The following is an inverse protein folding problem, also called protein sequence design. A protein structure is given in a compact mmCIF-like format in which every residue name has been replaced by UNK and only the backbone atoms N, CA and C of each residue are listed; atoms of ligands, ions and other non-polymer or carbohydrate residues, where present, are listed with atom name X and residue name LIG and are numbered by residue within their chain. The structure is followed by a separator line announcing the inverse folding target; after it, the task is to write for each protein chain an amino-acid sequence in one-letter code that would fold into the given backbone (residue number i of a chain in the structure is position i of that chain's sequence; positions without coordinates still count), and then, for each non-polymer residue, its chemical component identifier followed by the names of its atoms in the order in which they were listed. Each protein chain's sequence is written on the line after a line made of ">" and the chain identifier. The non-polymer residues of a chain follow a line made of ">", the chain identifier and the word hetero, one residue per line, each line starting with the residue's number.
data_IF_608574785281
#
_entry.id   IF_608574785281
#
_cell.length_a   1.000
_cell.length_b   1.000
_cell.length_c   1.000
_cell.angle_alpha   90.00
_cell.angle_beta   90.00
_cell.angle_gamma   90.00
#
_symmetry.space_group_name_H-M   'P 1'
#
loop_
_entity.id
_entity.type
_entity.pdbx_description
1 polymer ?
#
# COMPACT_ATOMS: atom_id res chain seq x y z
N UNK A 1 -53.70 13.40 -12.34
CA UNK A 1 -53.74 13.90 -11.09
C UNK A 1 -53.37 15.24 -10.64
N UNK A 2 -53.41 16.19 -10.13
CA UNK A 2 -53.46 18.08 -9.75
C UNK A 2 -51.96 17.62 -9.48
N UNK A 3 -50.72 18.84 -10.13
CA UNK A 3 -49.44 18.55 -9.16
C UNK A 3 -49.40 18.45 -8.19
N UNK A 4 -48.55 18.07 -7.34
CA UNK A 4 -48.32 18.34 -5.93
C UNK A 4 -47.74 19.61 -5.94
N UNK A 5 -48.51 20.33 -4.61
CA UNK A 5 -47.99 21.42 -4.11
C UNK A 5 -47.61 21.36 -2.96
N UNK A 6 -47.30 22.86 -1.98
CA UNK A 6 -46.33 22.79 -0.99
C UNK A 6 -47.75 22.18 0.27
N UNK A 7 -46.76 22.19 1.18
CA UNK A 7 -47.53 21.34 2.26
C UNK A 7 -47.84 22.53 3.16
N UNK A 8 -49.28 22.76 3.61
CA UNK A 8 -50.03 23.72 4.02
C UNK A 8 -49.97 23.09 6.13
N UNK A 9 -49.60 22.09 6.21
CA UNK A 9 -49.42 21.47 7.45
C UNK A 9 -50.97 21.62 8.67
N UNK A 10 -52.00 20.86 7.46
CA UNK A 10 -53.29 21.05 7.83
C UNK A 10 -53.21 19.44 8.62
N UNK A 11 -52.65 18.98 9.15
CA UNK A 11 -52.86 17.79 10.29
C UNK A 11 -53.69 16.66 9.67
N UNK A 12 -54.32 16.54 9.11
CA UNK A 12 -55.57 15.86 7.97
C UNK A 12 -54.82 14.12 7.82
N UNK A 13 -53.32 13.99 7.48
CA UNK A 13 -52.64 12.94 7.15
C UNK A 13 -51.91 12.13 8.48
N UNK A 14 -52.01 12.51 9.60
CA UNK A 14 -51.70 12.52 11.02
C UNK A 14 -52.97 11.63 11.34
N UNK A 15 -54.34 12.31 10.95
CA UNK A 15 -55.70 11.53 11.71
C UNK A 15 -56.27 10.13 10.98
N UNK A 16 -55.69 10.12 9.11
CA UNK A 16 -56.01 9.37 8.72
C UNK A 16 -55.22 8.31 8.35
N UNK A 17 -53.96 8.49 9.50
CA UNK A 17 -52.75 6.77 8.97
C UNK A 17 -53.40 6.15 9.94
N UNK A 18 -53.81 4.73 9.80
CA UNK A 18 -54.18 3.55 10.33
C UNK A 18 -52.84 3.28 11.33
N UNK A 19 -52.04 3.42 11.22
CA UNK A 19 -50.71 2.94 12.08
C UNK A 19 -50.24 3.96 13.03
N UNK A 20 -51.00 5.16 13.26
CA UNK A 20 -50.88 6.45 14.27
C UNK A 20 -49.39 7.08 14.25
N UNK A 21 -49.16 6.88 12.98
CA UNK A 21 -47.88 7.52 12.85
C UNK A 21 -48.18 9.15 12.50
N UNK A 22 -46.48 9.95 12.08
CA UNK A 22 -46.53 11.21 11.74
C UNK A 22 -46.50 11.48 10.37
N UNK A 23 -46.47 11.16 9.35
CA UNK A 23 -46.73 11.66 7.88
C UNK A 23 -45.54 12.91 7.79
N UNK A 24 -46.84 14.21 8.31
CA UNK A 24 -46.03 15.44 8.41
C UNK A 24 -44.28 15.01 8.08
N UNK A 25 -43.99 14.73 9.61
CA UNK A 25 -42.79 14.99 10.27
C UNK A 25 -41.47 13.73 9.14
N UNK A 26 -41.97 12.61 9.12
CA UNK A 26 -41.61 11.84 7.84
C UNK A 26 -41.92 12.12 6.57
N UNK A 27 -42.42 12.56 6.36
CA UNK A 27 -42.42 13.49 5.04
C UNK A 27 -40.68 14.77 4.63
N UNK A 28 -40.96 15.12 5.58
CA UNK A 28 -39.86 16.34 5.95
C UNK A 28 -38.42 15.56 5.98
N UNK A 29 -38.38 14.60 7.09
CA UNK A 29 -36.91 14.03 6.92
C UNK A 29 -36.89 12.37 5.63
N UNK A 30 -37.90 12.31 4.76
CA UNK A 30 -37.56 11.83 3.42
C UNK A 30 -37.24 13.01 2.35
N UNK A 31 -37.82 14.05 2.70
CA UNK A 31 -37.34 14.97 1.71
C UNK A 31 -36.16 15.36 2.05
N UNK A 32 -35.46 15.77 3.32
CA UNK A 32 -34.24 15.57 3.56
C UNK A 32 -33.21 14.69 3.55
N UNK A 33 -33.36 13.13 2.95
CA UNK A 33 -32.70 11.65 2.99
C UNK A 33 -31.90 11.94 4.52
N UNK A 34 -32.67 12.32 5.59
CA UNK A 34 -32.55 12.38 7.15
C UNK A 34 -32.83 10.67 7.43
N UNK A 35 -32.07 9.56 6.89
CA UNK A 35 -32.45 8.16 6.79
C UNK A 35 -32.75 7.95 8.55
N UNK A 36 -31.82 8.30 9.27
CA UNK A 36 -31.57 7.99 10.85
C UNK A 36 -32.86 8.35 11.72
N UNK A 37 -33.39 9.48 11.09
CA UNK A 37 -34.67 10.33 11.74
C UNK A 37 -35.78 9.33 11.34
N UNK A 38 -35.41 9.11 10.53
CA UNK A 38 -37.01 8.55 9.47
C UNK A 38 -37.42 6.82 10.41
N UNK A 39 -35.80 6.75 10.96
CA UNK A 39 -35.90 5.28 11.87
C UNK A 39 -36.23 5.46 12.68
N UNK A 40 -35.97 6.72 13.79
CA UNK A 40 -36.27 7.05 15.25
C UNK A 40 -37.46 7.19 15.45
N UNK A 41 -38.43 7.68 13.99
CA UNK A 41 -39.68 8.11 13.67
C UNK A 41 -40.88 6.73 13.31
N UNK A 42 -40.00 5.80 13.79
CA UNK A 42 -40.78 3.88 12.71
C UNK A 42 -41.34 4.50 11.56
N UNK A 43 -40.51 4.78 10.48
CA UNK A 43 -40.67 4.87 9.00
C UNK A 43 -41.29 3.06 9.04
N UNK A 44 -40.52 2.36 9.44
CA UNK A 44 -41.06 0.58 9.42
C UNK A 44 -42.03 0.20 9.29
N UNK A 45 -42.56 0.72 9.93
CA UNK A 45 -43.61 0.39 10.61
C UNK A 45 -44.95 0.58 9.85
N UNK A 46 -44.77 2.05 8.94
CA UNK A 46 -45.55 2.45 7.47
C UNK A 46 -45.75 1.13 6.62
N UNK A 47 -47.28 0.90 7.01
CA UNK A 47 -47.88 -0.11 5.89
C UNK A 47 -47.87 0.29 4.22
N UNK A 48 -47.93 1.36 4.05
CA UNK A 48 -47.65 1.86 2.74
C UNK A 48 -49.52 2.22 2.35
N UNK A 49 -50.46 1.65 2.99
CA UNK A 49 -51.69 2.01 2.33
C UNK A 49 -51.82 3.13 1.58
N UNK A 50 -51.40 4.56 1.55
CA UNK A 50 -52.27 5.58 0.57
C UNK A 50 -52.63 6.49 1.35
N UNK A 51 -53.85 6.35 2.53
CA UNK A 51 -54.29 7.11 2.97
C UNK A 51 -53.76 8.40 3.69
N UNK A 52 -52.95 9.09 3.72
CA UNK A 52 -52.33 10.21 3.87
C UNK A 52 -51.82 11.01 2.87
N UNK A 53 -51.41 9.92 1.88
CA UNK A 53 -51.81 10.29 0.33
C UNK A 53 -52.86 11.24 -0.46
N UNK A 54 -53.89 10.41 0.13
CA UNK A 54 -55.01 10.00 -0.44
C UNK A 54 -55.87 11.42 0.35
N UNK A 55 -55.54 11.10 1.27
CA UNK A 55 -56.55 12.90 2.35
C UNK A 55 -55.35 14.35 2.01
N UNK A 56 -54.64 14.42 1.25
CA UNK A 56 -53.54 15.58 1.39
C UNK A 56 -54.08 16.52 0.35
N UNK A 57 -55.19 17.26 0.64
CA UNK A 57 -55.62 18.89 -0.16
C UNK A 57 -54.04 19.10 -0.92
N UNK A 58 -52.90 19.29 -0.55
CA UNK A 58 -51.86 19.75 -1.47
C UNK A 58 -51.53 18.88 -2.70
N UNK A 59 -52.20 17.71 -2.83
CA UNK A 59 -51.79 16.59 -3.76
C UNK A 59 -50.50 15.96 -3.13
N UNK A 60 -49.42 15.83 -2.46
CA UNK A 60 -48.34 15.01 -2.23
C UNK A 60 -48.41 13.49 -1.76
N UNK A 61 -47.64 13.33 -3.06
CA UNK A 61 -47.35 11.57 -2.87
C UNK A 61 -46.44 11.29 -1.76
N UNK A 62 -46.92 11.40 -0.62
CA UNK A 62 -46.02 10.89 0.61
C UNK A 62 -45.76 9.49 0.69
N UNK A 63 -46.73 8.48 0.29
CA UNK A 63 -46.48 7.11 -0.04
C UNK A 63 -45.32 6.80 -0.46
N UNK A 64 -44.99 7.41 -1.60
CA UNK A 64 -43.78 6.91 -2.49
C UNK A 64 -42.38 7.77 -2.06
N UNK A 65 -42.41 8.50 -1.91
CA UNK A 65 -41.65 9.26 -0.63
C UNK A 65 -40.74 8.36 0.81
N UNK A 66 -41.88 7.91 1.28
CA UNK A 66 -41.45 6.79 2.41
C UNK A 66 -40.86 5.19 1.60
N UNK A 67 -41.73 4.75 0.33
CA UNK A 67 -41.08 3.54 -0.26
C UNK A 67 -40.00 3.96 -0.62
N UNK A 68 -39.30 5.06 -1.13
CA UNK A 68 -37.97 5.52 -1.55
C UNK A 68 -36.99 5.76 -0.14
N UNK A 69 -37.43 5.79 0.62
CA UNK A 69 -36.59 6.11 2.28
C UNK A 69 -36.65 4.44 2.50
N UNK A 70 -37.44 3.52 2.71
CA UNK A 70 -37.45 2.62 2.93
C UNK A 70 -36.45 1.37 2.19
N UNK A 71 -36.22 1.77 0.83
CA UNK A 71 -35.61 1.18 0.21
C UNK A 71 -34.02 1.23 0.21
N UNK A 72 -33.70 2.62 0.69
CA UNK A 72 -32.67 3.47 1.13
C UNK A 72 -32.02 2.97 2.01
N UNK A 73 -32.84 2.57 3.44
CA UNK A 73 -33.04 1.90 4.70
C UNK A 73 -32.08 0.52 4.26
N UNK A 74 -33.07 -0.08 3.59
CA UNK A 74 -32.39 -1.67 3.13
C UNK A 74 -31.48 -1.75 2.51
N UNK A 75 -30.91 -0.86 1.88
CA UNK A 75 -30.09 -1.03 1.24
C UNK A 75 -28.27 -0.70 1.67
N UNK A 76 -28.91 0.64 2.52
CA UNK A 76 -27.67 0.78 3.61
C UNK A 76 -27.66 -0.53 4.44
N UNK A 77 -28.46 -1.20 4.63
CA UNK A 77 -28.54 -2.42 5.74
C UNK A 77 -27.74 -3.85 5.08
N UNK A 78 -28.19 -3.69 4.17
CA UNK A 78 -27.37 -4.49 3.17
C UNK A 78 -26.10 -4.18 2.58
N UNK A 79 -26.02 -3.42 2.70
CA UNK A 79 -24.58 -2.87 2.54
C UNK A 79 -23.59 -2.70 3.38
N UNK A 80 -24.01 -2.38 4.37
CA UNK A 80 -23.62 -2.78 5.72
C UNK A 80 -22.60 -3.97 6.91
N UNK A 81 -23.67 -4.94 6.09
CA UNK A 81 -24.12 -6.53 6.44
C UNK A 81 -22.92 -7.06 5.67
N UNK A 82 -23.11 -6.38 4.13
CA UNK A 82 -22.18 -7.25 3.46
C UNK A 82 -20.50 -6.48 3.62
N UNK A 83 -20.33 -5.39 4.67
CA UNK A 83 -18.67 -4.70 4.50
C UNK A 83 -18.59 -5.60 5.58
N UNK A 84 -19.32 -5.76 6.78
CA UNK A 84 -18.79 -6.71 8.02
C UNK A 84 -18.83 -7.89 7.60
N UNK A 85 -19.09 -9.12 6.64
CA UNK A 85 -19.12 -9.77 6.37
C UNK A 85 -17.52 -10.08 5.83
N UNK A 86 -17.47 -8.95 4.55
CA UNK A 86 -16.19 -9.23 4.50
C UNK A 86 -15.18 -8.82 5.25
N UNK A 87 -15.19 -7.89 6.05
CA UNK A 87 -14.25 -7.60 7.27
C UNK A 87 -14.37 -8.73 8.02
N UNK A 88 -14.72 -9.68 8.80
CA UNK A 88 -14.57 -11.08 9.13
C UNK A 88 -13.87 -11.83 8.35
N UNK A 89 -13.88 -11.97 7.00
CA UNK A 89 -13.10 -12.79 6.32
C UNK A 89 -12.06 -13.00 5.93
N UNK A 90 -11.32 -11.13 5.99
CA UNK A 90 -10.56 -10.81 5.77
C UNK A 90 -9.67 -10.83 7.22
N UNK A 91 -10.60 -10.48 7.95
CA UNK A 91 -9.63 -10.80 9.50
C UNK A 91 -9.53 -12.31 9.88
N UNK A 92 -9.88 -12.83 9.75
CA UNK A 92 -10.25 -14.61 9.56
C UNK A 92 -8.60 -15.18 8.55
N UNK A 93 -8.61 -14.17 7.27
CA UNK A 93 -7.44 -14.99 6.52
C UNK A 93 -6.37 -14.17 7.24
N UNK A 94 -6.23 -13.07 7.93
CA UNK A 94 -4.94 -12.31 8.31
C UNK A 94 -4.22 -13.19 9.43
N UNK A 95 -5.39 -13.76 10.55
CA UNK A 95 -5.07 -14.50 11.13
C UNK A 95 -4.41 -15.70 10.91
N UNK A 96 -5.30 -16.10 10.13
CA UNK A 96 -4.43 -17.65 9.26
C UNK A 96 -3.18 -17.66 8.92
N UNK A 97 -2.40 -16.72 8.30
CA UNK A 97 -1.08 -15.90 7.54
C UNK A 97 -0.37 -15.98 8.74
N UNK A 98 -0.95 -14.96 9.83
CA UNK A 98 -0.36 -14.59 11.17
C UNK A 98 0.17 -15.78 11.84
N UNK A 99 -0.88 -17.11 12.24
CA UNK A 99 -0.61 -18.00 12.90
C UNK A 99 0.74 -18.57 12.23
N UNK A 100 0.60 -19.09 10.71
CA UNK A 100 1.25 -19.65 9.23
C UNK A 100 2.78 -18.76 9.55
N UNK A 101 2.63 -17.61 10.30
CA UNK A 101 4.33 -16.88 10.16
C UNK A 101 4.24 -17.07 11.24
N UNK A 102 3.90 -16.98 12.55
CA UNK A 102 4.48 -17.23 13.79
C UNK A 102 5.15 -18.76 14.32
N UNK A 103 4.25 -19.37 13.51
CA UNK A 103 5.20 -20.91 13.56
C UNK A 103 6.41 -21.27 12.86
N UNK A 104 6.42 -20.73 11.72
CA UNK A 104 8.05 -20.53 10.85
C UNK A 104 8.85 -19.87 11.98
N UNK A 105 8.36 -18.80 12.36
CA UNK A 105 9.70 -18.11 13.14
C UNK A 105 9.63 -19.08 14.58
N UNK A 106 8.94 -19.36 15.03
CA UNK A 106 8.86 -20.01 16.45
C UNK A 106 9.74 -21.68 16.11
N UNK A 107 9.48 -22.10 14.79
CA UNK A 107 10.25 -23.46 14.31
C UNK A 107 11.31 -22.49 13.62
N UNK A 108 11.97 -22.08 13.73
CA UNK A 108 13.86 -20.93 13.38
C UNK A 108 14.24 -20.88 14.37
N UNK A 109 13.48 -20.07 15.22
CA UNK A 109 14.09 -20.02 16.45
C UNK A 109 14.94 -21.60 17.27
N UNK A 110 13.47 -22.35 17.27
CA UNK A 110 13.61 -23.44 18.39
C UNK A 110 14.82 -24.32 17.59
N UNK A 111 14.95 -24.56 16.26
CA UNK A 111 16.10 -24.63 15.41
C UNK A 111 17.33 -24.42 15.89
N UNK A 112 17.73 -23.03 15.97
CA UNK A 112 18.64 -22.42 16.33
C UNK A 112 19.24 -22.64 17.89
N UNK A 113 18.12 -22.50 18.74
CA UNK A 113 18.34 -22.67 19.75
C UNK A 113 18.63 -24.66 20.33
N UNK A 114 18.19 -25.40 19.57
CA UNK A 114 18.50 -26.50 19.31
C UNK A 114 20.11 -26.93 18.98
N UNK A 115 20.37 -25.88 17.63
CA UNK A 115 21.85 -26.00 17.33
C UNK A 115 22.44 -25.51 18.35
N UNK A 116 22.49 -24.51 18.78
CA UNK A 116 23.36 -23.93 19.65
C UNK A 116 23.34 -24.30 21.19
N UNK A 117 22.70 -25.27 21.60
CA UNK A 117 22.31 -26.37 23.28
C UNK A 117 23.30 -27.39 22.23
N UNK A 118 23.06 -28.04 21.03
CA UNK A 118 23.88 -29.03 20.65
C UNK A 118 25.30 -28.53 20.16
N UNK A 119 25.74 -27.32 19.57
CA UNK A 119 27.22 -26.91 19.52
C UNK A 119 27.75 -26.75 21.24
N UNK A 120 27.00 -26.14 22.29
CA UNK A 120 27.44 -25.91 23.88
C UNK A 120 27.99 -27.62 24.43
N UNK A 121 26.83 -28.66 23.65
CA UNK A 121 27.55 -30.02 24.66
C UNK A 121 28.65 -30.83 23.65
N UNK A 122 28.56 -30.69 22.45
CA UNK A 122 29.89 -31.02 21.94
C UNK A 122 31.37 -30.07 22.44
N UNK A 123 31.32 -28.94 21.91
CA UNK A 123 32.07 -27.51 22.99
C UNK A 123 32.69 -28.12 24.50
N UNK A 124 31.99 -29.04 25.24
CA UNK A 124 32.04 -29.18 26.88
C UNK A 124 32.85 -30.99 26.80
N UNK A 125 32.68 -31.76 25.71
CA UNK A 125 33.25 -33.14 24.97
C UNK A 125 34.51 -32.96 24.19
N UNK A 126 34.95 -32.16 23.90
CA UNK A 126 35.96 -31.37 23.50
C UNK A 126 37.35 -30.77 24.05
N UNK A 127 38.22 -31.59 24.77
CA UNK A 127 39.25 -31.11 25.36
C UNK A 127 40.10 -29.70 24.88
N UNK A 128 40.52 -29.95 23.65
CA UNK A 128 40.97 -29.13 22.53
C UNK A 128 40.01 -27.22 23.25
N UNK A 129 38.96 -27.63 23.37
CA UNK A 129 38.05 -26.13 23.11
C UNK A 129 37.89 -25.78 24.61
N UNK A 130 38.49 -26.71 25.70
CA UNK A 130 38.40 -25.97 26.97
C UNK A 130 39.60 -25.57 26.95
N UNK A 131 40.86 -26.08 26.88
CA UNK A 131 42.09 -24.96 26.43
C UNK A 131 42.00 -23.91 26.14
N UNK A 132 41.82 -23.96 25.04
CA UNK A 132 41.31 -22.42 24.18
C UNK A 132 40.79 -21.60 24.91
N UNK A 133 39.30 -21.82 25.79
CA UNK A 133 38.70 -21.00 26.74
C UNK A 133 39.76 -20.44 27.90
N UNK A 134 40.32 -21.56 28.61
CA UNK A 134 41.03 -21.29 29.52
C UNK A 134 42.79 -20.33 29.04
N UNK A 135 43.16 -20.41 27.39
CA UNK A 135 44.23 -19.44 26.76
C UNK A 135 43.43 -18.23 26.95
N UNK A 136 42.39 -17.90 26.57
CA UNK A 136 41.48 -16.43 26.37
C UNK A 136 40.73 -15.66 27.89
N UNK A 137 41.07 -16.15 28.59
CA UNK A 137 40.78 -16.17 29.80
C UNK A 137 42.23 -15.57 30.76
N UNK A 138 43.18 -16.22 30.55
CA UNK A 138 44.43 -15.99 30.98
C UNK A 138 44.85 -14.49 30.05
N UNK A 139 44.42 -14.09 28.53
CA UNK A 139 44.46 -12.97 27.99
C UNK A 139 43.78 -12.00 28.52
N UNK A 140 42.20 -12.16 28.70
CA UNK A 140 41.54 -11.03 29.13
C UNK A 140 41.98 -10.63 31.11
N UNK A 141 42.78 -11.75 32.03
CA UNK A 141 42.72 -11.47 33.07
C UNK A 141 44.58 -11.09 32.90
N UNK A 142 45.33 -10.64 31.66
CA UNK A 142 45.96 -10.08 31.42
C UNK A 142 45.98 -8.78 31.19
N UNK A 143 45.30 -8.28 30.29
CA UNK A 143 44.52 -7.01 29.37
C UNK A 143 44.06 -6.61 30.87
N UNK A 144 43.19 -7.14 31.87
CA UNK A 144 42.80 -6.31 32.96
C UNK A 144 43.93 -5.92 34.07
N UNK A 145 45.01 -6.84 34.12
CA UNK A 145 45.61 -6.31 35.04
C UNK A 145 46.35 -5.69 34.52
N UNK A 146 46.52 -5.25 33.09
CA UNK A 146 47.65 -4.40 32.32
C UNK A 146 46.76 -2.71 32.38
N UNK A 147 45.24 -2.96 32.43
CA UNK A 147 44.67 -1.75 32.59
C UNK A 147 44.42 -1.01 34.19
N UNK A 148 44.71 -1.70 34.94
CA UNK A 148 44.96 -1.78 36.25
C UNK A 148 46.92 -0.91 36.64
N UNK A 149 47.39 -1.34 35.76
CA UNK A 149 48.57 -1.26 36.10
C UNK A 149 48.64 0.19 35.26
N UNK A 150 47.78 0.68 34.89
CA UNK A 150 47.83 1.86 33.73
C UNK A 150 46.78 3.15 35.06
N UNK A 151 46.59 3.03 35.96
CA UNK A 151 45.63 3.90 37.03
C UNK A 151 46.41 4.21 37.94
N UNK A 152 47.73 4.35 38.30
CA UNK A 152 48.90 4.91 39.38
C UNK A 152 49.52 5.73 38.86
N UNK A 153 48.86 7.34 38.37
CA UNK A 153 50.26 8.12 37.98
C UNK A 153 49.08 9.19 38.06
N UNK A 154 49.02 10.45 39.63
CA UNK A 154 48.34 11.40 39.80
C UNK A 154 48.73 12.67 38.71
N UNK A 155 47.37 13.38 38.21
CA UNK A 155 47.72 14.58 37.49
C UNK A 155 48.32 16.15 38.12
N UNK A 156 48.33 17.12 37.31
CA UNK A 156 47.27 18.08 37.10
C UNK A 156 47.27 18.70 35.88
N UNK A 157 46.05 18.71 35.17
CA UNK A 157 44.79 19.66 34.53
C UNK A 157 45.68 20.89 33.30
N UNK A 158 45.00 20.74 32.53
CA UNK A 158 44.29 22.08 31.66
C UNK A 158 43.63 21.71 30.74
N UNK A 159 42.73 22.57 30.39
CA UNK A 159 41.12 22.42 29.86
C UNK A 159 41.39 23.55 28.51
N UNK A 160 40.78 22.99 27.23
CA UNK A 160 39.44 23.90 26.44
C UNK A 160 38.85 22.64 25.52
N UNK A 161 37.88 23.55 25.07
CA UNK A 161 36.59 22.89 24.89
C UNK A 161 36.27 22.74 22.89
N UNK A 162 35.25 21.78 23.50
CA UNK A 162 34.01 22.02 21.67
C UNK A 162 35.11 21.66 20.62
N UNK A 163 34.61 20.92 19.65
CA UNK A 163 33.94 20.26 18.89
C UNK A 163 33.38 18.90 18.11
N UNK A 164 32.51 19.13 17.47
CA UNK A 164 31.26 18.00 16.35
C UNK A 164 31.29 16.63 16.78
N UNK A 165 29.96 16.51 16.95
CA UNK A 165 29.16 15.37 16.44
C UNK A 165 29.30 14.96 15.22
N UNK A 166 30.19 14.04 15.04
CA UNK A 166 29.72 12.97 13.85
C UNK A 166 30.08 11.28 13.41
N UNK A 167 28.89 11.20 14.17
CA UNK A 167 28.98 9.38 14.12
C UNK A 167 29.32 8.79 13.04
N UNK A 168 30.33 8.11 13.04
CA UNK A 168 30.38 7.02 11.66
C UNK A 168 28.67 6.33 11.01
N UNK A 169 29.22 6.82 9.65
CA UNK A 169 28.66 5.66 8.57
C UNK A 169 28.59 3.95 8.72
N UNK A 170 27.31 3.68 9.39
CA UNK A 170 26.96 2.43 9.08
C UNK A 170 26.26 1.90 7.99
N UNK A 171 27.30 1.08 7.65
CA UNK A 171 27.38 0.19 6.29
C UNK A 171 26.21 -0.49 6.25
N UNK A 172 24.49 0.76 5.77
CA UNK A 172 23.78 0.11 5.88
C UNK A 172 23.35 -0.80 4.29
N UNK A 173 22.76 -1.54 3.66
CA UNK A 173 22.79 -1.80 2.30
C UNK A 173 21.30 -1.48 1.70
N UNK A 174 20.55 -0.79 3.08
CA UNK A 174 19.66 0.13 2.75
C UNK A 174 20.15 1.68 1.95
N UNK A 175 20.72 1.90 2.75
CA UNK A 175 21.36 3.11 2.68
C UNK A 175 22.54 3.12 1.16
N UNK A 176 23.07 2.32 0.84
CA UNK A 176 23.74 2.42 -0.34
C UNK A 176 22.61 2.13 -1.67
N UNK A 177 21.33 1.47 -1.29
CA UNK A 177 20.66 1.74 -2.47
C UNK A 177 19.75 3.15 -2.48
N UNK A 178 19.46 3.43 -1.44
CA UNK A 178 19.25 4.97 -1.76
C UNK A 178 20.29 5.94 -2.37
N UNK A 179 21.49 5.65 -1.87
CA UNK A 179 22.46 6.36 -3.02
C UNK A 179 22.39 6.29 -4.02
N UNK A 180 22.76 5.28 -4.36
CA UNK A 180 22.56 4.66 -5.64
C UNK A 180 21.31 5.24 -6.51
N UNK A 181 19.97 5.27 -6.56
CA UNK A 181 18.84 5.67 -6.64
C UNK A 181 18.82 6.85 -6.88
N UNK A 182 19.21 8.03 -5.45
CA UNK A 182 19.99 9.05 -6.17
C UNK A 182 20.49 9.48 -7.24
N UNK A 183 21.49 9.19 -7.10
CA UNK A 183 22.57 9.22 -8.03
C UNK A 183 22.01 9.35 -9.48
N UNK A 184 21.41 7.78 -10.04
CA UNK A 184 20.59 7.33 -11.17
C UNK A 184 19.54 8.87 -11.04
N UNK A 185 18.70 9.18 -10.37
CA UNK A 185 17.90 9.95 -10.68
C UNK A 185 18.27 11.66 -11.25
N UNK A 186 19.70 12.04 -10.70
CA UNK A 186 20.71 13.46 -11.20
C UNK A 186 21.13 12.51 -12.54
N UNK A 187 21.17 12.03 -13.11
CA UNK A 187 21.75 11.10 -14.07
C UNK A 187 20.40 11.54 -15.08
N UNK A 188 19.41 11.21 -14.97
CA UNK A 188 18.35 10.61 -15.73
C UNK A 188 17.63 12.21 -15.75
N UNK A 189 18.01 13.27 -14.53
CA UNK A 189 17.75 14.46 -14.86
C UNK A 189 18.51 15.35 -15.96
N UNK A 190 19.57 15.13 -15.78
CA UNK A 190 20.05 15.43 -16.91
C UNK A 190 20.62 15.13 -17.95
N UNK A 191 20.83 14.11 -18.33
CA UNK A 191 20.14 13.74 -19.78
C UNK A 191 18.77 12.49 -19.81
N UNK A 192 17.62 12.90 -20.25
CA UNK A 192 16.60 12.46 -20.47
C UNK A 192 16.44 11.48 -21.45
N UNK A 193 18.00 11.69 -22.73
CA UNK A 193 17.58 10.98 -23.71
C UNK A 193 18.46 9.60 -23.20
N UNK A 194 19.35 9.68 -22.53
CA UNK A 194 20.52 8.29 -21.65
C UNK A 194 19.47 7.56 -21.08
N UNK A 195 18.30 8.14 -20.76
CA UNK A 195 17.38 7.14 -19.68
C UNK A 195 16.28 6.60 -20.80
N UNK A 196 15.31 7.41 -21.63
CA UNK A 196 15.47 6.73 -22.71
C UNK A 196 15.97 5.42 -23.33
N UNK A 197 17.03 5.62 -24.00
CA UNK A 197 18.13 4.84 -24.36
C UNK A 197 18.61 3.30 -23.56
N UNK A 198 18.95 3.79 -22.03
CA UNK A 198 18.92 2.30 -21.38
C UNK A 198 17.68 1.69 -21.57
N UNK A 199 16.34 2.42 -21.24
CA UNK A 199 15.32 1.67 -21.18
C UNK A 199 14.99 0.81 -22.34
N UNK A 200 15.50 1.34 -23.79
CA UNK A 200 15.25 0.53 -25.00
C UNK A 200 15.89 -0.52 -24.83
N UNK A 201 17.40 -0.29 -24.58
CA UNK A 201 18.51 -1.17 -24.91
C UNK A 201 17.86 -2.75 -23.62
N UNK A 202 17.13 -2.29 -22.43
CA UNK A 202 16.90 -2.84 -21.62
C UNK A 202 15.29 -3.56 -22.63
N UNK A 203 14.55 -2.87 -22.40
CA UNK A 203 13.59 -3.78 -23.32
C UNK A 203 13.96 -4.61 -24.64
N UNK A 204 15.28 -4.70 -25.14
CA UNK A 204 15.68 -5.32 -26.31
C UNK A 204 16.67 -6.76 -25.44
N UNK A 205 17.19 -6.62 -24.94
CA UNK A 205 17.93 -7.54 -24.18
C UNK A 205 16.45 -8.46 -23.21
N UNK A 206 15.35 -7.77 -23.08
CA UNK A 206 14.51 -8.49 -22.50
C UNK A 206 13.67 -9.42 -23.51
N UNK A 207 13.36 -9.05 -24.68
CA UNK A 207 12.47 -9.68 -25.71
C UNK A 207 13.49 -10.43 -26.06
N UNK A 208 14.94 -10.31 -26.41
CA UNK A 208 15.88 -11.69 -26.88
C UNK A 208 15.68 -12.93 -25.68
N UNK A 209 15.92 -12.68 -24.58
CA UNK A 209 15.83 -13.69 -23.55
C UNK A 209 14.87 -14.38 -24.09
N UNK A 210 13.24 -13.54 -23.97
CA UNK A 210 11.99 -14.25 -23.77
C UNK A 210 11.83 -15.16 -25.30
N UNK A 211 12.62 -14.53 -26.55
CA UNK A 211 12.50 -15.45 -27.85
C UNK A 211 13.61 -16.85 -27.29
N UNK A 212 14.95 -16.28 -26.49
CA UNK A 212 15.74 -17.92 -26.19
C UNK A 212 14.62 -18.70 -25.30
N UNK A 213 14.28 -18.71 -24.78
CA UNK A 213 13.26 -19.12 -23.40
C UNK A 213 12.34 -20.54 -24.19
N UNK A 214 11.72 -19.01 -25.63
CA UNK A 214 11.10 -19.83 -26.40
C UNK A 214 10.93 -20.61 -27.07
N UNK A 215 12.36 -20.95 -27.53
CA UNK A 215 12.48 -21.28 -28.70
C UNK A 215 13.42 -22.77 -28.09
N UNK A 216 13.99 -22.40 -26.43
CA UNK A 216 14.69 -23.80 -26.04
C UNK A 216 13.20 -24.27 -25.60
N UNK A 217 11.82 -23.62 -24.90
CA UNK A 217 10.99 -24.81 -24.98
C UNK A 217 10.20 -25.34 -25.74
N UNK A 218 10.23 -24.81 -26.93
CA UNK A 218 9.78 -25.30 -28.85
C UNK A 218 10.96 -26.89 -28.64
N UNK A 219 12.16 -26.52 -28.64
CA UNK A 219 13.09 -27.63 -28.71
C UNK A 219 12.66 -29.05 -27.76
N UNK A 220 12.46 -28.72 -26.16
CA UNK A 220 12.17 -29.77 -25.57
C UNK A 220 10.70 -29.75 -25.69
N UNK A 221 9.70 -29.69 -25.97
CA UNK A 221 8.49 -29.59 -26.01
C UNK A 221 7.65 -29.35 -24.53
N UNK A 222 8.16 -28.04 -24.20
CA UNK A 222 7.17 -27.92 -22.83
C UNK A 222 5.72 -27.06 -22.97
N UNK A 223 5.37 -28.01 -22.05
CA UNK A 223 3.84 -27.48 -21.81
C UNK A 223 3.26 -25.80 -22.05
N UNK A 224 4.45 -24.91 -21.52
CA UNK A 224 4.21 -23.23 -21.53
C UNK A 224 4.42 -23.07 -22.70
N UNK A 225 5.04 -23.56 -23.96
CA UNK A 225 4.95 -22.78 -25.27
C UNK A 225 3.89 -21.27 -25.46
N UNK A 226 2.47 -21.55 -25.10
CA UNK A 226 1.91 -21.00 -25.72
C UNK A 226 1.79 -19.47 -24.78
N UNK A 227 2.07 -19.90 -23.25
CA UNK A 227 2.40 -18.90 -22.12
C UNK A 227 3.75 -18.11 -22.97
N UNK A 228 4.60 -18.53 -23.36
CA UNK A 228 6.16 -17.75 -23.55
C UNK A 228 5.79 -16.99 -24.90
N UNK A 229 5.23 -17.35 -25.73
CA UNK A 229 4.58 -16.64 -27.01
C UNK A 229 3.94 -15.47 -26.47
N UNK A 230 2.77 -15.80 -25.67
CA UNK A 230 2.36 -14.30 -25.38
C UNK A 230 2.82 -13.70 -24.25
N UNK A 231 3.81 -14.18 -23.44
CA UNK A 231 5.52 -13.04 -22.96
C UNK A 231 6.56 -12.51 -24.45
N UNK A 232 6.26 -13.09 -25.52
CA UNK A 232 7.35 -12.58 -26.06
C UNK A 232 6.63 -11.58 -26.59
N UNK A 233 5.33 -11.34 -26.99
CA UNK A 233 4.37 -10.38 -27.55
C UNK A 233 4.04 -9.21 -26.76
N UNK A 234 4.14 -9.40 -25.40
CA UNK A 234 4.28 -8.29 -24.50
C UNK A 234 5.61 -7.80 -24.22
N UNK A 235 6.57 -8.17 -24.68
CA UNK A 235 7.86 -7.79 -24.65
C UNK A 235 8.19 -6.90 -26.07
N UNK A 236 7.80 -7.36 -27.00
CA UNK A 236 7.95 -6.87 -28.46
C UNK A 236 6.75 -5.46 -28.45
N UNK A 237 5.61 -5.65 -27.80
CA UNK A 237 5.04 -4.58 -27.84
C UNK A 237 5.76 -2.82 -26.86
N UNK A 238 6.22 -3.97 -25.63
CA UNK A 238 6.92 -2.76 -24.65
C UNK A 238 8.13 -2.18 -25.36
N UNK A 239 8.77 -2.76 -26.24
CA UNK A 239 10.10 -2.69 -27.36
C UNK A 239 9.63 -1.15 -28.31
N UNK A 240 8.19 -1.28 -29.24
CA UNK A 240 7.74 -0.73 -29.70
C UNK A 240 7.49 0.67 -29.24
N UNK A 241 6.85 0.58 -27.52
CA UNK A 241 6.81 1.77 -27.05
C UNK A 241 7.71 2.44 -26.68
N UNK A 242 9.17 1.85 -26.22
CA UNK A 242 10.18 2.37 -26.14
C UNK A 242 11.11 3.00 -26.79
N UNK A 243 10.64 2.27 -28.05
CA UNK A 243 11.42 3.04 -29.40
C UNK A 243 10.47 4.20 -29.81
N UNK A 244 9.48 4.22 -30.11
CA UNK A 244 8.37 5.60 -30.03
C UNK A 244 8.70 6.66 -29.07
N UNK A 245 8.90 6.47 -27.69
CA UNK A 245 9.03 7.29 -27.04
C UNK A 245 10.58 8.04 -27.42
N UNK A 246 11.61 6.99 -27.39
CA UNK A 246 12.82 7.69 -27.93
C UNK A 246 12.96 8.33 -28.84
N UNK A 247 12.11 8.03 -29.98
CA UNK A 247 11.94 8.70 -31.50
C UNK A 247 11.49 10.02 -31.35
N UNK A 248 10.54 10.14 -30.10
CA UNK A 248 9.97 11.34 -30.24
C UNK A 248 10.35 12.30 -29.61
N UNK A 249 11.18 11.74 -28.29
CA UNK A 249 12.50 12.32 -27.52
C UNK A 249 13.69 12.89 -28.53
N UNK A 250 13.97 12.22 -29.56
CA UNK A 250 14.88 12.64 -30.79
C UNK A 250 14.46 14.01 -31.38
N UNK A 251 13.02 13.52 -31.58
CA UNK A 251 12.74 15.06 -32.37
C UNK A 251 12.03 16.01 -31.91
N UNK A 252 12.04 15.84 -30.61
CA UNK A 252 11.74 17.21 -29.51
C UNK A 252 13.17 17.77 -29.25
N UNK A 253 14.22 17.17 -28.78
CA UNK A 253 15.67 17.60 -29.29
C UNK A 253 16.02 18.21 -30.08
N UNK A 254 16.02 17.64 -31.48
CA UNK A 254 16.46 18.04 -32.46
C UNK A 254 15.83 19.87 -32.83
N UNK A 255 14.16 19.82 -32.34
CA UNK A 255 13.84 20.77 -32.47
C UNK A 255 14.21 22.24 -31.34
N UNK A 256 14.57 21.83 -30.59
CA UNK A 256 15.13 22.90 -29.50
C UNK A 256 16.40 23.48 -29.64
N UNK A 257 17.33 22.00 -30.37
CA UNK A 257 18.67 22.56 -30.77
C UNK A 257 18.55 23.40 -32.41
N UNK A 258 17.59 23.24 -33.22
CA UNK A 258 17.19 23.76 -34.44
C UNK A 258 16.44 25.46 -34.73
N UNK A 259 15.58 25.62 -33.18
CA UNK A 259 15.26 26.90 -32.44
C UNK A 259 16.00 27.93 -32.35
N UNK A 260 16.99 27.17 -31.40
CA UNK A 260 17.88 28.03 -30.84
C UNK A 260 18.94 28.30 -31.77
N UNK A 261 19.73 27.68 -32.96
CA UNK A 261 20.17 27.81 -34.02
C UNK A 261 19.70 28.89 -35.17
N UNK A 262 18.46 28.92 -35.31
CA UNK A 262 17.94 29.81 -35.78
C UNK A 262 16.95 31.36 -35.66
N UNK A 263 17.41 31.83 -34.64
CA UNK A 263 17.18 32.84 -33.95
C UNK A 263 18.97 33.83 -34.19
N UNK A 264 17.93 35.16 -35.44
CA UNK A 264 19.19 36.10 -35.82
C UNK A 264 18.58 37.18 -34.69
N UNK A 265 19.06 36.84 -33.41
CA UNK A 265 19.20 38.39 -32.15
C UNK A 265 19.74 38.07 -30.99
N UNK A 266 21.26 37.88 -31.94
CA UNK A 266 22.35 38.35 -30.93
C UNK A 266 23.42 38.59 -32.27
N UNK A 267 23.79 39.53 -32.64
CA UNK A 267 25.10 40.47 -32.61
C UNK A 267 24.45 42.19 -33.19
N UNK A 268 24.79 41.80 -31.62
CA UNK A 268 25.56 43.42 -31.01
C UNK A 268 27.26 43.30 -31.39
#
# INVERSE_FOLDING_TARGET
>A
PPPAQACIRCGLCAEACPASLLPQQLYWFAQGKELEKLEQHNLADCIECGACSYVCPSNIPLVQYYRASKAEIRQRDTDMQQADYAKQRFDARQARLERLEQAKIAARKARQAKAAANKKLRAGEDPKAAAVAAALARVEAKKTARATARATTPEPAAATAAHSDAAPASDDPVQRALARRASQQREDAEDPNAKLQRAFDAAQSRLAKAQQRLAEAEQNNSEHIDALRSAVEKCSSKLEQAQAALATAKVSTNVKINDQSNNPAKQD
#
